data_IF_271424867307
#
_entry.id   IF_271424867307
#
_cell.length_a   1.000
_cell.length_b   1.000
_cell.length_c   1.000
_cell.angle_alpha   90.00
_cell.angle_beta   90.00
_cell.angle_gamma   90.00
#
_symmetry.space_group_name_H-M   'P 1'
#
loop_
_entity.id
_entity.type
_entity.pdbx_description
1 polymer ?
#
# COMPACT_ATOMS: atom_id res chain seq x y z
N UNK A 1 -33.96 -45.92 -17.78
CA UNK A 1 -33.06 -47.12 -16.61
C UNK A 1 -32.07 -47.60 -17.17
N UNK A 2 -30.83 -46.66 -17.45
CA UNK A 2 -30.19 -45.82 -16.21
C UNK A 2 -28.97 -45.80 -17.23
N UNK A 3 -28.38 -43.96 -17.60
CA UNK A 3 -27.43 -43.58 -18.05
C UNK A 3 -26.22 -44.13 -17.26
N UNK A 4 -25.10 -44.73 -17.71
CA UNK A 4 -23.67 -45.02 -17.27
C UNK A 4 -23.22 -43.44 -16.42
N UNK A 5 -22.82 -43.05 -15.59
CA UNK A 5 -22.57 -42.20 -14.62
C UNK A 5 -20.96 -41.93 -15.17
N UNK A 6 -20.79 -40.96 -16.34
CA UNK A 6 -19.72 -40.55 -16.51
C UNK A 6 -19.47 -38.54 -15.38
N UNK A 7 -18.99 -39.79 -14.55
CA UNK A 7 -18.35 -38.68 -13.50
C UNK A 7 -18.32 -37.27 -13.55
N UNK A 8 -19.45 -36.76 -12.89
CA UNK A 8 -19.30 -35.39 -12.11
C UNK A 8 -18.43 -35.44 -11.15
N UNK A 9 -16.86 -34.56 -11.43
CA UNK A 9 -16.21 -34.83 -10.36
C UNK A 9 -15.89 -33.01 -10.40
N UNK A 10 -16.74 -32.36 -10.45
CA UNK A 10 -16.45 -30.94 -9.90
C UNK A 10 -15.21 -30.52 -9.97
N UNK A 11 -14.82 -29.88 -11.41
CA UNK A 11 -14.16 -29.14 -11.70
C UNK A 11 -13.88 -27.43 -10.41
N UNK A 12 -12.63 -27.87 -9.63
CA UNK A 12 -12.80 -27.03 -8.14
C UNK A 12 -11.79 -26.24 -9.15
N UNK A 13 -12.49 -25.32 -9.83
CA UNK A 13 -11.77 -23.41 -8.97
C UNK A 13 -10.45 -23.36 -9.00
N UNK A 14 -9.21 -23.88 -9.57
CA UNK A 14 -8.05 -23.29 -9.51
C UNK A 14 -8.52 -21.35 -9.39
N UNK A 15 -8.90 -21.31 -7.85
CA UNK A 15 -9.11 -19.64 -8.06
C UNK A 15 -7.29 -18.97 -8.80
N UNK A 16 -7.55 -18.15 -8.70
CA UNK A 16 -6.37 -17.16 -9.77
C UNK A 16 -6.24 -16.79 -8.36
N UNK A 17 -4.70 -16.56 -8.08
CA UNK A 17 -3.93 -16.03 -6.90
C UNK A 17 -4.30 -14.58 -6.90
N UNK A 18 -4.00 -14.02 -5.10
CA UNK A 18 -4.22 -12.46 -5.05
C UNK A 18 -3.31 -11.72 -5.13
N UNK A 19 -2.47 -11.74 -6.46
CA UNK A 19 -1.87 -10.57 -6.60
C UNK A 19 -1.95 -9.69 -7.89
N UNK A 20 -1.86 -8.85 -7.52
CA UNK A 20 -2.10 -7.31 -8.45
C UNK A 20 -3.74 -6.98 -8.78
N UNK A 21 -4.26 -5.59 -7.84
CA UNK A 21 -5.31 -4.85 -8.31
C UNK A 21 -4.39 -3.79 -9.27
N UNK A 22 -4.86 -3.49 -10.42
CA UNK A 22 -4.57 -2.51 -11.42
C UNK A 22 -5.26 -1.35 -10.62
N UNK A 23 -4.94 -0.13 -10.91
CA UNK A 23 -4.85 0.98 -10.28
C UNK A 23 -6.79 1.54 -10.89
N UNK A 24 -6.63 2.82 -9.90
CA UNK A 24 -8.06 3.49 -10.18
C UNK A 24 -9.54 3.18 -9.70
N UNK A 25 -10.20 2.27 -9.01
CA UNK A 25 -11.40 2.09 -9.30
C UNK A 25 -11.63 2.94 -7.52
N UNK A 26 -11.22 3.95 -6.68
CA UNK A 26 -11.67 4.32 -5.69
C UNK A 26 -13.28 4.96 -5.65
N UNK A 27 -13.84 4.20 -5.02
CA UNK A 27 -15.17 4.65 -4.35
C UNK A 27 -15.66 3.90 -2.99
N UNK A 28 -15.20 3.10 -3.24
CA UNK A 28 -15.78 1.84 -1.71
C UNK A 28 -14.67 1.92 -0.74
N UNK A 29 -13.49 2.41 -0.69
CA UNK A 29 -12.68 2.64 0.53
C UNK A 29 -12.28 3.77 1.58
N UNK A 30 -13.79 4.11 2.20
CA UNK A 30 -13.51 6.03 2.59
C UNK A 30 -13.06 6.43 3.76
N UNK A 31 -12.06 5.29 4.35
CA UNK A 31 -11.52 5.34 5.67
C UNK A 31 -9.87 5.17 5.53
N UNK A 32 -9.37 4.66 4.32
CA UNK A 32 -7.86 4.76 4.46
C UNK A 32 -7.17 5.76 4.42
N UNK A 33 -6.06 6.21 5.39
CA UNK A 33 -5.61 7.49 5.42
C UNK A 33 -4.33 7.57 4.33
N UNK A 34 -4.42 8.66 3.60
CA UNK A 34 -3.19 9.35 2.47
C UNK A 34 -1.94 9.38 3.36
N UNK A 35 -0.92 9.08 2.52
CA UNK A 35 0.34 9.30 2.64
C UNK A 35 1.06 10.61 1.20
N UNK A 36 1.53 11.79 1.70
CA UNK A 36 2.59 11.95 0.60
C UNK A 36 4.13 12.09 0.75
N UNK A 37 5.19 11.42 0.63
CA UNK A 37 6.50 11.45 0.00
C UNK A 37 6.89 12.67 -0.66
N UNK A 38 7.27 13.77 0.26
CA UNK A 38 8.31 14.96 -0.66
C UNK A 38 9.45 14.19 -1.46
N UNK A 39 10.06 13.47 -1.96
CA UNK A 39 11.28 13.08 -2.42
C UNK A 39 11.90 14.16 -3.18
N UNK A 40 11.81 15.26 -2.81
CA UNK A 40 12.55 16.70 -3.27
C UNK A 40 13.36 16.93 -1.63
N UNK A 41 12.92 16.41 -0.41
CA UNK A 41 13.46 16.78 0.76
C UNK A 41 14.16 15.17 1.26
N UNK A 42 13.40 13.97 1.00
CA UNK A 42 13.90 12.80 1.24
C UNK A 42 15.67 12.57 1.06
N UNK A 43 15.96 12.30 1.32
CA UNK A 43 17.34 11.87 1.47
C UNK A 43 18.00 10.46 1.88
N UNK A 44 16.85 9.82 1.29
CA UNK A 44 17.28 7.89 1.39
C UNK A 44 17.66 7.83 2.99
N UNK A 45 17.85 8.34 3.98
CA UNK A 45 17.48 7.66 5.38
C UNK A 45 17.05 6.00 5.93
N UNK A 46 16.29 5.92 5.24
CA UNK A 46 15.50 4.26 4.93
C UNK A 46 14.98 3.84 6.54
N UNK A 47 15.12 5.09 7.10
CA UNK A 47 14.32 4.87 8.40
C UNK A 47 12.74 4.42 8.26
N UNK A 48 12.21 4.81 7.22
CA UNK A 48 10.76 4.36 6.44
C UNK A 48 10.51 3.11 6.55
N UNK A 49 11.25 2.57 5.68
CA UNK A 49 11.71 1.37 5.30
C UNK A 49 11.68 0.45 6.60
N UNK A 50 12.43 0.56 7.29
CA UNK A 50 12.49 -0.34 8.39
C UNK A 50 11.43 -0.44 9.45
N UNK A 51 10.84 0.70 9.49
CA UNK A 51 9.41 1.05 10.57
C UNK A 51 8.13 0.25 9.90
N UNK A 52 8.18 0.80 8.22
CA UNK A 52 6.94 0.19 7.62
C UNK A 52 7.45 -0.19 6.31
N UNK A 53 7.84 -1.79 6.27
CA UNK A 53 8.43 -2.00 4.72
C UNK A 53 7.67 -2.58 3.83
N UNK A 54 5.91 -2.37 4.33
CA UNK A 54 4.72 -3.03 3.79
C UNK A 54 4.24 -1.16 2.57
N UNK A 55 4.67 -0.59 3.28
CA UNK A 55 4.08 0.59 2.64
C UNK A 55 5.51 1.91 2.31
N UNK A 56 6.74 1.47 2.18
CA UNK A 56 7.89 1.98 1.79
C UNK A 56 8.81 1.06 1.52
N UNK A 57 9.48 1.11 0.08
CA UNK A 57 10.72 0.11 -0.11
C UNK A 57 11.43 1.58 -0.78
N UNK A 58 12.84 1.07 -0.36
CA UNK A 58 14.04 2.05 -0.97
C UNK A 58 14.73 1.48 -2.33
N UNK A 59 14.69 1.60 -3.28
CA UNK A 59 15.73 0.76 -4.39
C UNK A 59 16.89 1.86 -4.65
N UNK A 60 17.80 0.74 -4.73
CA UNK A 60 19.54 0.95 -4.74
C UNK A 60 19.62 2.24 -2.95
N UNK A 61 20.33 3.63 -3.19
CA UNK A 61 20.86 4.19 -2.57
C UNK A 61 19.49 5.40 -2.15
N UNK A 62 19.03 5.59 -2.83
CA UNK A 62 17.63 7.37 -2.96
C UNK A 62 16.40 7.10 -3.30
N UNK A 63 16.42 6.40 -4.15
CA UNK A 63 15.16 6.10 -4.72
C UNK A 63 14.18 5.37 -3.92
N UNK A 64 13.03 6.01 -3.48
CA UNK A 64 12.23 5.81 -2.30
C UNK A 64 10.86 5.36 -3.01
N UNK A 65 10.35 4.09 -2.68
CA UNK A 65 8.51 4.03 -3.43
C UNK A 65 8.19 3.81 -2.33
N UNK A 66 6.64 4.51 -2.23
CA UNK A 66 5.37 3.81 -1.59
C UNK A 66 4.03 4.07 -1.84
N UNK A 67 3.17 3.33 -1.17
CA UNK A 67 1.76 3.60 -1.56
C UNK A 67 1.39 4.80 -0.68
N UNK A 68 0.88 4.97 -1.50
CA UNK A 68 -0.41 6.20 -0.63
C UNK A 68 -1.63 6.40 -0.38
N UNK A 69 -1.76 5.26 -0.20
CA UNK A 69 -3.48 4.37 0.21
C UNK A 69 -2.53 3.44 1.49
N UNK A 70 -2.98 3.86 2.66
CA UNK A 70 -2.22 3.20 3.93
C UNK A 70 -3.24 2.49 4.45
N UNK A 71 -3.54 0.93 4.50
CA UNK A 71 -4.49 0.30 4.90
C UNK A 71 -3.90 0.53 6.69
N UNK A 72 -5.33 0.15 7.25
CA UNK A 72 -5.36 0.51 8.67
C UNK A 72 -4.58 -0.33 9.68
N UNK A 73 -4.29 -1.29 9.55
CA UNK A 73 -2.93 -2.18 9.98
C UNK A 73 -1.54 -1.60 9.86
N UNK A 74 -1.35 -0.62 9.01
CA UNK A 74 -0.44 0.11 8.87
C UNK A 74 -0.50 1.35 9.62
N UNK A 75 -1.48 1.72 9.82
CA UNK A 75 -1.43 3.06 10.46
C UNK A 75 -0.28 4.01 11.55
N UNK A 76 -0.60 3.03 12.80
CA UNK A 76 0.84 3.23 13.71
C UNK A 76 2.04 3.16 12.99
N UNK A 77 2.38 1.92 12.38
CA UNK A 77 3.66 2.08 11.62
C UNK A 77 3.97 3.32 11.01
N UNK A 78 3.44 3.77 9.75
CA UNK A 78 3.09 4.48 9.40
C UNK A 78 3.69 6.10 10.04
N UNK A 79 2.69 6.36 10.92
CA UNK A 79 3.05 7.42 11.90
C UNK A 79 4.23 7.27 12.75
N UNK A 80 5.01 6.69 12.80
CA UNK A 80 6.10 6.37 13.51
C UNK A 80 7.84 6.30 12.52
N UNK A 81 7.12 6.10 11.24
CA UNK A 81 8.15 6.47 10.27
C UNK A 81 7.91 7.61 9.86
N UNK A 82 7.15 8.62 9.90
CA UNK A 82 7.09 9.88 9.65
C UNK A 82 7.94 11.13 10.76
N UNK A 83 7.27 10.46 12.08
CA UNK A 83 8.01 10.91 13.26
C UNK A 83 9.64 10.78 13.07
N UNK A 84 10.32 9.17 12.71
CA UNK A 84 11.50 9.04 12.44
C UNK A 84 11.69 9.70 11.37
N UNK A 85 11.33 10.66 10.63
CA UNK A 85 12.42 11.00 9.23
C UNK A 85 12.77 11.82 10.19
N UNK A 86 14.30 12.12 9.40
CA UNK A 86 14.70 13.31 10.17
C UNK A 86 14.77 14.74 9.56
N UNK A 87 14.34 14.80 8.00
CA UNK A 87 14.28 15.66 7.10
C UNK A 87 12.48 15.82 7.36
N UNK A 88 11.51 15.23 7.79
CA UNK A 88 10.56 15.03 7.78
C UNK A 88 9.94 15.02 6.54
N UNK A 89 9.86 14.36 5.65
CA UNK A 89 9.70 14.32 3.85
C UNK A 89 7.99 13.54 4.12
N UNK A 90 7.69 13.02 5.23
CA UNK A 90 6.27 11.98 4.91
C UNK A 90 5.18 12.77 5.23
N UNK A 91 4.27 13.20 4.60
CA UNK A 91 3.27 13.56 5.21
C UNK A 91 2.23 12.95 5.50
N UNK A 92 0.83 13.13 6.30
CA UNK A 92 -0.46 12.45 6.35
C UNK A 92 -1.49 13.22 6.33
N UNK A 93 -2.39 12.66 5.77
CA UNK A 93 -3.52 12.85 4.98
C UNK A 93 -4.79 13.76 5.84
N UNK A 94 -4.51 14.12 6.68
CA UNK A 94 -5.00 15.89 7.38
C UNK A 94 -4.85 16.78 6.74
N UNK A 95 -3.21 16.80 6.17
CA UNK A 95 -2.74 17.99 5.60
C UNK A 95 -2.86 17.93 4.42
N UNK A 96 -2.48 16.85 3.20
CA UNK A 96 -2.88 16.63 2.38
C UNK A 96 -3.73 17.35 1.77
N UNK A 97 -4.94 17.00 2.02
CA UNK A 97 -5.97 18.35 1.60
C UNK A 97 -6.37 19.36 1.66
N UNK A 98 -5.43 20.28 2.49
CA UNK A 98 -5.16 21.68 2.39
C UNK A 98 -4.31 22.26 1.29
N UNK A 99 -3.70 21.91 0.96
CA UNK A 99 -2.93 22.08 -0.06
C UNK A 99 -2.72 22.48 -1.79
N UNK A 100 -3.92 21.87 -1.41
CA UNK A 100 -4.78 21.98 -3.36
C UNK A 100 -5.27 23.41 -3.76
N UNK A 101 -5.20 24.37 -2.92
CA UNK A 101 -5.54 26.07 -3.75
C UNK A 101 -4.23 26.57 -4.39
#
# INVERSE_FOLDING_TARGET
>A
MDKPLAERRCERLILPEPGKKPGAEAREGWLEMQIVVDLTRCQGYAQCVFLAPEVFELHGEEALLYNPAVPDDQLDRVRQAAAACPVQAILLGEEVSAGAR
#
